data_IF_821747056149
#
_entry.id   IF_821747056149
#
_cell.length_a   1.000
_cell.length_b   1.000
_cell.length_c   1.000
_cell.angle_alpha   90.00
_cell.angle_beta   90.00
_cell.angle_gamma   90.00
#
_symmetry.space_group_name_H-M   'P 1'
#
loop_
_entity.id
_entity.type
_entity.pdbx_description
1 polymer ?
#
# COMPACT_ATOMS: atom_id res chain seq x y z
N UNK A 1 1.92 14.59 21.26
CA UNK A 1 0.92 13.60 20.65
C UNK A 1 1.52 12.48 19.79
N UNK A 2 0.49 11.35 19.39
CA UNK A 2 1.81 10.43 19.13
C UNK A 2 2.30 11.04 17.69
N UNK A 3 1.39 11.67 16.76
CA UNK A 3 1.75 12.43 15.72
C UNK A 3 2.93 13.20 15.73
N UNK A 4 3.20 14.02 17.03
CA UNK A 4 4.42 14.61 16.96
C UNK A 4 5.86 13.67 17.40
N UNK A 5 5.45 12.81 18.21
CA UNK A 5 6.18 11.54 18.26
C UNK A 5 6.72 10.97 16.79
N UNK A 6 6.18 10.79 16.28
CA UNK A 6 6.02 10.22 14.74
C UNK A 6 6.98 11.30 13.91
N UNK A 7 7.10 12.22 13.74
CA UNK A 7 7.57 13.44 13.22
C UNK A 7 8.74 13.96 13.59
N UNK A 8 8.91 13.95 15.25
CA UNK A 8 10.31 14.47 15.65
C UNK A 8 10.87 13.75 16.66
N UNK A 9 10.97 12.20 15.97
CA UNK A 9 11.83 11.73 16.80
C UNK A 9 12.51 10.42 15.80
N UNK A 10 13.80 9.92 15.52
CA UNK A 10 14.33 9.28 15.06
C UNK A 10 13.63 8.00 14.28
N UNK A 11 13.39 7.45 15.41
CA UNK A 11 12.45 6.04 15.98
C UNK A 11 11.21 6.54 14.79
N UNK A 12 10.77 7.66 15.17
CA UNK A 12 8.80 8.22 14.65
C UNK A 12 9.55 7.94 13.14
N UNK A 13 10.44 8.48 12.45
CA UNK A 13 10.47 8.94 10.85
C UNK A 13 10.87 6.91 10.33
N UNK A 14 11.71 6.37 11.17
CA UNK A 14 11.87 5.01 10.55
C UNK A 14 10.45 4.24 10.57
N UNK A 15 10.04 4.30 11.26
CA UNK A 15 8.35 3.46 11.73
C UNK A 15 7.27 4.19 10.31
N UNK A 16 7.62 5.88 10.49
CA UNK A 16 6.83 6.18 9.51
C UNK A 16 7.50 5.89 7.88
N UNK A 17 8.61 5.93 7.43
CA UNK A 17 9.37 4.99 6.17
C UNK A 17 8.46 3.60 5.90
N UNK A 18 7.97 2.69 6.95
CA UNK A 18 7.84 1.38 7.46
C UNK A 18 6.27 1.08 6.80
N UNK A 19 5.67 2.22 7.62
CA UNK A 19 4.08 2.52 7.42
C UNK A 19 3.81 2.90 5.82
N UNK A 20 4.69 3.89 5.19
CA UNK A 20 4.42 4.10 3.99
C UNK A 20 4.75 3.07 3.15
N UNK A 21 5.74 2.56 3.35
CA UNK A 21 6.22 1.64 2.75
C UNK A 21 4.83 -0.39 2.13
N UNK A 22 4.64 -0.27 3.64
CA UNK A 22 3.33 -1.06 3.65
C UNK A 22 2.00 -0.44 2.72
N UNK A 23 1.46 0.73 3.19
CA UNK A 23 0.48 1.11 2.21
C UNK A 23 0.73 1.31 0.61
N UNK A 24 1.95 1.23 0.53
CA UNK A 24 2.56 1.41 -1.33
C UNK A 24 2.51 -0.02 -1.46
N UNK A 25 2.64 -1.27 -0.76
CA UNK A 25 2.42 -2.47 -1.03
C UNK A 25 1.63 -3.31 -1.53
N UNK A 26 0.26 -2.70 -0.47
CA UNK A 26 -1.07 -2.94 0.06
C UNK A 26 -1.87 -1.99 -1.56
N UNK A 27 -1.61 -1.08 -1.96
CA UNK A 27 -2.12 -0.29 -3.72
C UNK A 27 -1.46 -0.79 -4.53
N UNK A 28 -0.46 -1.45 -4.42
CA UNK A 28 0.54 -2.07 -5.39
C UNK A 28 -0.13 -4.06 -5.78
N UNK A 29 -0.54 -4.17 -5.34
CA UNK A 29 -0.58 -5.68 -4.89
C UNK A 29 -2.71 -5.32 -5.31
N UNK A 30 -3.52 -4.48 -4.69
CA UNK A 30 -4.76 -4.18 -4.97
C UNK A 30 -4.82 -3.77 -6.42
N UNK A 31 -4.13 -2.92 -6.72
CA UNK A 31 -3.86 -2.76 -8.50
C UNK A 31 -3.77 -4.04 -9.37
N UNK A 32 -2.61 -4.79 -8.84
CA UNK A 32 -2.47 -5.77 -9.70
C UNK A 32 -4.01 -6.83 -9.31
N UNK A 33 -4.39 -7.19 -8.55
CA UNK A 33 -5.18 -8.01 -8.16
C UNK A 33 -6.50 -7.82 -9.04
N UNK A 34 -6.75 -6.53 -9.04
CA UNK A 34 -7.95 -5.74 -9.94
C UNK A 34 -7.68 -6.07 -11.54
N UNK A 35 -6.57 -5.46 -12.03
CA UNK A 35 -6.32 -5.82 -13.25
C UNK A 35 -6.09 -7.46 -13.50
N UNK A 36 -5.98 -8.06 -12.95
CA UNK A 36 -6.18 -9.43 -13.26
C UNK A 36 -7.81 -10.37 -13.36
N UNK A 37 -8.53 -9.31 -12.67
CA UNK A 37 -10.02 -9.80 -12.17
C UNK A 37 -10.37 -9.19 -13.42
N UNK A 38 -10.19 -8.07 -14.44
CA UNK A 38 -10.67 -7.62 -15.55
C UNK A 38 -9.88 -8.11 -16.58
N UNK A 39 -8.50 -8.53 -16.49
CA UNK A 39 -8.63 -9.56 -17.80
C UNK A 39 -9.27 -10.65 -17.98
N UNK A 40 -9.60 -11.76 -16.45
CA UNK A 40 -10.27 -12.87 -16.32
C UNK A 40 -11.98 -12.09 -16.92
N UNK A 41 -12.38 -11.40 -16.56
CA UNK A 41 -13.27 -11.37 -16.92
C UNK A 41 -13.66 -10.94 -18.28
N UNK A 42 -12.59 -10.38 -18.45
CA UNK A 42 -13.02 -9.82 -20.53
C UNK A 42 -12.44 -11.19 -21.27
N UNK A 43 -11.93 -12.00 -20.56
CA UNK A 43 -11.10 -13.28 -21.37
C UNK A 43 -12.16 -14.69 -21.24
N UNK A 44 -13.31 -14.62 -20.23
CA UNK A 44 -14.30 -15.66 -19.63
C UNK A 44 -16.11 -14.92 -20.77
N UNK A 45 -16.22 -13.90 -21.12
CA UNK A 45 -16.83 -13.67 -22.34
C UNK A 45 -16.58 -13.70 -24.04
N UNK A 46 -15.28 -14.70 -24.34
CA UNK A 46 -14.84 -14.72 -25.47
C UNK A 46 -15.03 -16.55 -25.41
#
# INVERSE_FOLDING_TARGET
MAWELLFSSDFGLMSFAVIVGVLVIGVVMGKLYANKMDDESRNAGK
#
